data_IF_510092862534
#
_entry.id   IF_510092862534
#
_cell.length_a   1.000
_cell.length_b   1.000
_cell.length_c   1.000
_cell.angle_alpha   90.00
_cell.angle_beta   90.00
_cell.angle_gamma   90.00
#
_symmetry.space_group_name_H-M   'P 1'
#
loop_
_entity.id
_entity.type
_entity.pdbx_description
1 polymer ?
#
# COMPACT_ATOMS: atom_id res chain seq x y z
N UNK A 1 -1.30 12.09 -8.55
CA UNK A 1 -0.03 11.15 -8.77
C UNK A 1 -0.30 10.86 -10.30
N UNK A 2 1.33 10.58 -10.85
CA UNK A 2 1.16 10.35 -11.74
C UNK A 2 2.17 8.57 -12.34
N UNK A 3 2.03 8.32 -13.56
CA UNK A 3 3.03 6.97 -13.57
C UNK A 3 4.31 7.12 -13.13
N UNK A 4 4.23 5.89 -12.64
CA UNK A 4 5.49 5.73 -11.34
C UNK A 4 5.69 6.21 -10.16
N UNK A 5 4.50 7.19 -9.70
CA UNK A 5 4.57 7.46 -8.76
C UNK A 5 4.50 6.50 -7.51
N UNK A 6 5.40 6.48 -6.05
CA UNK A 6 4.54 5.65 -5.12
C UNK A 6 3.59 5.89 -3.89
N UNK A 7 2.88 4.93 -4.05
CA UNK A 7 1.41 4.97 -3.10
C UNK A 7 2.17 3.88 -1.93
N UNK A 8 2.26 4.91 -0.67
CA UNK A 8 2.56 3.94 0.50
C UNK A 8 0.96 3.66 0.84
N UNK A 9 0.85 2.27 1.35
CA UNK A 9 -0.67 1.80 2.39
C UNK A 9 -0.14 0.80 3.60
N UNK A 10 -0.64 1.72 5.01
CA UNK A 10 -0.25 1.28 6.27
C UNK A 10 -1.35 0.70 6.86
N UNK A 11 -2.18 -0.03 6.52
CA UNK A 11 -3.00 -0.78 7.74
C UNK A 11 -2.79 -2.08 7.71
N UNK A 12 -4.14 -2.72 8.66
CA UNK A 12 -4.13 -4.10 8.76
C UNK A 12 -4.49 -4.75 7.46
N UNK A 13 -5.05 -5.75 7.43
CA UNK A 13 -6.05 -6.31 6.43
C UNK A 13 -7.32 -6.32 6.45
N UNK A 14 -7.46 -5.05 5.73
CA UNK A 14 -8.83 -4.62 5.92
C UNK A 14 -9.07 -4.29 4.08
N UNK A 15 -10.54 -4.33 3.69
CA UNK A 15 -10.94 -3.90 2.15
C UNK A 15 -9.92 -3.07 1.65
N UNK A 16 -9.81 -1.63 2.06
CA UNK A 16 -8.62 -0.95 1.87
C UNK A 16 -7.39 -1.15 1.41
N UNK A 17 -6.34 -2.06 2.12
CA UNK A 17 -5.08 -2.72 1.57
C UNK A 17 -5.71 -3.58 0.28
N UNK A 18 -6.94 -4.50 0.52
CA UNK A 18 -6.86 -5.32 -1.08
C UNK A 18 -7.43 -4.28 -2.11
N UNK A 19 -8.45 -3.31 -2.20
CA UNK A 19 -8.60 -2.45 -2.57
C UNK A 19 -7.53 -1.63 -3.29
N UNK A 20 -6.36 -1.06 -3.03
CA UNK A 20 -5.01 -0.32 -3.20
C UNK A 20 -4.17 -1.55 -3.95
N UNK A 21 -4.13 -3.22 -3.70
CA UNK A 21 -3.59 -3.63 -5.05
C UNK A 21 -4.04 -3.92 -6.10
N UNK A 22 -5.37 -3.44 -6.67
CA UNK A 22 -6.04 -3.31 -7.73
C UNK A 22 -5.80 -1.71 -7.95
N UNK A 23 -6.36 -0.54 -7.19
CA UNK A 23 -6.45 0.91 -7.67
C UNK A 23 -5.42 1.43 -7.54
N UNK A 24 -4.38 1.13 -7.19
CA UNK A 24 -2.93 1.51 -6.94
C UNK A 24 -2.33 1.55 -8.44
N UNK A 25 -2.01 0.33 -9.13
CA UNK A 25 -1.37 0.10 -10.14
C UNK A 25 -2.59 0.23 -11.29
N UNK A 26 -4.20 0.37 -11.02
CA UNK A 26 -4.70 0.90 -12.45
C UNK A 26 -4.48 2.58 -12.26
N UNK A 27 -4.05 3.25 -11.60
CA UNK A 27 -3.63 4.54 -12.52
C UNK A 27 -2.08 4.73 -12.65
N UNK A 28 -1.45 3.66 -12.75
CA UNK A 28 0.09 3.60 -13.24
C UNK A 28 0.91 3.55 -12.18
N UNK A 29 0.17 3.91 -11.02
CA UNK A 29 1.22 4.38 -9.93
C UNK A 29 1.91 2.93 -9.21
N UNK A 30 3.23 2.84 -8.61
CA UNK A 30 3.63 1.95 -7.64
C UNK A 30 2.85 1.40 -6.45
N UNK A 31 2.52 0.20 -5.76
CA UNK A 31 2.01 0.61 -4.76
C UNK A 31 3.30 -0.38 -3.77
N UNK A 32 3.17 0.38 -2.71
CA UNK A 32 4.11 -0.07 -1.87
C UNK A 32 3.25 -0.28 -0.25
N UNK A 33 3.24 -1.55 0.16
CA UNK A 33 2.65 -1.94 1.64
C UNK A 33 3.81 -1.60 2.61
N UNK A 34 3.49 -1.49 3.21
CA UNK A 34 4.30 -1.17 4.78
C UNK A 34 3.73 -2.20 5.50
N UNK A 35 4.51 -3.19 6.45
CA UNK A 35 4.59 -3.35 7.26
C UNK A 35 3.97 -2.88 8.40
N UNK A 36 2.33 -3.39 9.14
CA UNK A 36 1.94 -2.54 10.65
C UNK A 36 2.89 -2.47 11.47
N UNK A 37 4.15 -3.63 11.59
CA UNK A 37 4.73 -3.49 13.08
C UNK A 37 6.16 -3.14 12.92
N UNK A 38 6.25 -2.42 12.06
CA UNK A 38 7.35 -1.74 12.09
C UNK A 38 7.29 -0.44 12.84
N UNK A 39 8.86 0.00 13.31
CA UNK A 39 9.24 1.07 13.84
C UNK A 39 8.80 2.42 13.37
N UNK A 40 9.07 3.65 14.03
CA UNK A 40 8.78 4.85 13.08
C UNK A 40 9.35 5.17 12.46
N UNK A 41 10.66 4.82 12.87
CA UNK A 41 12.20 5.02 12.00
C UNK A 41 12.37 4.16 10.50
N UNK A 42 11.78 3.08 10.69
CA UNK A 42 11.93 2.30 9.70
C UNK A 42 10.58 3.01 8.39
N UNK A 43 9.97 2.99 9.10
CA UNK A 43 8.55 3.56 8.24
C UNK A 43 8.91 5.31 8.03
N UNK A 44 9.85 5.77 8.70
CA UNK A 44 10.39 7.12 7.72
C UNK A 44 11.24 6.74 6.58
N UNK A 45 12.09 5.90 6.58
CA UNK A 45 13.18 5.63 5.71
C UNK A 45 12.13 5.04 4.84
N UNK A 46 11.16 4.04 4.74
CA UNK A 46 10.69 3.27 3.58
C UNK A 46 9.63 4.51 2.89
N UNK A 47 9.36 5.55 3.37
CA UNK A 47 8.24 6.63 2.74
C UNK A 47 9.48 7.51 2.26
N UNK A 48 10.85 7.92 2.61
CA UNK A 48 11.60 8.82 2.23
C UNK A 48 12.14 7.86 0.75
N UNK A 49 12.83 6.88 1.10
CA UNK A 49 13.99 5.65 0.26
C UNK A 49 12.42 5.63 -0.99
N UNK A 50 11.38 5.42 -1.12
CA UNK A 50 10.62 4.79 -2.08
C UNK A 50 10.07 6.39 -2.58
N UNK A 51 10.26 7.43 -2.16
CA UNK A 51 9.70 8.83 -2.83
C UNK A 51 8.30 9.00 -2.51
N UNK A 52 7.43 8.18 -1.52
CA UNK A 52 6.13 8.03 -1.30
C UNK A 52 5.04 9.40 -1.64
N UNK A 53 3.93 9.25 -2.68
CA UNK A 53 3.59 10.86 -2.90
C UNK A 53 2.17 10.77 -2.03
N UNK A 54 1.79 9.56 -1.54
CA UNK A 54 0.53 9.09 -0.79
C UNK A 54 0.85 7.95 0.28
N UNK A 55 0.40 8.55 1.41
CA UNK A 55 0.22 7.23 2.63
C UNK A 55 -1.38 7.04 2.95
N UNK A 56 -1.67 6.37 2.52
CA UNK A 56 -2.93 5.61 2.96
C UNK A 56 -2.95 4.39 4.38
N UNK A 57 -3.11 5.56 5.58
CA UNK A 57 -3.23 4.72 6.85
C UNK A 57 -4.11 4.64 7.72
N UNK A 58 -4.20 3.41 8.51
CA UNK A 58 -5.38 2.84 9.59
C UNK A 58 -4.98 4.03 10.51
N UNK A 59 -5.45 5.08 11.06
CA UNK A 59 -5.58 5.23 12.13
C UNK A 59 -5.37 4.85 13.58
N UNK A 60 -5.45 3.62 13.50
CA UNK A 60 -4.73 2.77 14.65
C UNK A 60 -3.43 2.97 15.04
N UNK A 61 -2.93 3.12 13.86
CA UNK A 61 -1.19 3.41 13.91
C UNK A 61 -0.68 4.75 13.79
N UNK A 62 -1.76 5.75 13.78
CA UNK A 62 -1.48 7.57 13.95
C UNK A 62 0.06 7.41 14.94
N UNK A 63 0.17 6.67 16.22
CA UNK A 63 1.32 6.97 17.13
C UNK A 63 3.08 6.76 16.13
N UNK A 64 2.52 5.73 15.62
CA UNK A 64 3.98 5.50 14.62
C UNK A 64 4.00 6.53 13.13
N UNK A 65 3.02 6.76 12.57
CA UNK A 65 3.08 7.51 11.46
C UNK A 65 3.17 9.03 11.36
N UNK A 66 2.86 9.31 12.76
CA UNK A 66 3.00 10.76 13.01
C UNK A 66 4.91 10.81 13.51
N UNK A 67 5.07 10.16 14.21
CA UNK A 67 6.31 10.57 14.68
C UNK A 67 7.36 10.15 13.01
N UNK A 68 7.11 9.03 12.08
CA UNK A 68 7.44 9.14 11.20
C UNK A 68 7.82 10.20 10.29
N UNK A 69 6.57 10.61 10.26
CA UNK A 69 6.23 11.95 9.08
C UNK A 69 6.42 13.38 9.66
N UNK A 70 7.35 12.81 11.46
CA UNK A 70 7.81 14.07 12.15
C UNK A 70 9.03 14.63 11.67
N UNK A 71 9.64 13.34 11.25
CA UNK A 71 11.23 13.20 10.47
C UNK A 71 11.30 13.38 8.99
N UNK A 72 9.98 13.73 8.04
CA UNK A 72 10.27 13.71 6.88
C UNK A 72 10.59 14.98 6.39
N UNK A 73 11.57 15.00 5.52
CA UNK A 73 11.33 16.95 4.88
C UNK A 73 10.08 17.14 3.96
N UNK A 74 9.93 15.86 2.52
CA UNK A 74 8.97 16.22 1.84
C UNK A 74 8.15 14.70 2.55
N UNK A 75 6.66 15.48 2.94
CA UNK A 75 5.62 15.30 3.29
C UNK A 75 4.82 14.25 2.25
N UNK A 76 4.26 13.02 2.02
CA UNK A 76 3.37 12.43 1.46
C UNK A 76 1.79 12.88 1.84
N UNK A 77 0.92 13.07 1.01
CA UNK A 77 -0.73 13.32 1.05
C UNK A 77 -0.91 12.45 2.33
N UNK A 78 -1.35 12.73 3.02
CA UNK A 78 -1.89 11.56 4.09
C UNK A 78 -3.42 11.22 4.06
N UNK A 79 -3.74 10.09 3.69
CA UNK A 79 -5.07 9.73 3.78
C UNK A 79 -5.77 8.33 4.78
N UNK A 80 -6.44 8.77 5.79
CA UNK A 80 -6.60 8.07 6.96
C UNK A 80 -7.92 7.05 6.77
N UNK A 81 -7.54 5.92 6.86
CA UNK A 81 -8.60 4.58 7.04
C UNK A 81 -9.00 4.47 8.41
N UNK A 82 -10.44 4.74 8.29
CA UNK A 82 -11.16 4.65 10.01
C UNK A 82 -11.70 3.27 9.94
N UNK A 83 -11.15 2.18 10.40
CA UNK A 83 -12.18 0.73 11.01
C UNK A 83 -13.10 1.27 11.86
N UNK A 84 -14.29 0.50 11.61
CA UNK A 84 -15.24 0.68 12.60
C UNK A 84 -15.55 -0.58 13.46
N UNK A 85 -15.15 -1.20 13.63
CA UNK A 85 -14.63 -2.61 14.33
C UNK A 85 -13.49 -2.03 15.24
N UNK A 86 -12.70 -1.15 15.09
CA UNK A 86 -11.80 -1.03 16.00
C UNK A 86 -12.24 0.12 17.57
N UNK A 87 -11.46 0.15 18.33
CA UNK A 87 -11.52 0.81 19.52
C UNK A 87 -11.45 2.39 19.23
N UNK A 88 -12.26 2.85 18.97
CA UNK A 88 -12.79 4.43 18.33
C UNK A 88 -12.33 4.91 19.49
N UNK A 89 -11.87 4.78 20.96
CA UNK A 89 -11.07 5.91 21.74
C UNK A 89 -9.86 5.69 21.49
N UNK A 90 -9.26 5.07 20.75
CA UNK A 90 -7.59 4.75 20.62
C UNK A 90 -7.23 5.40 19.21
N UNK A 91 -8.54 5.87 18.30
CA UNK A 91 -8.32 6.02 16.86
C UNK A 91 -7.71 7.77 17.08
N UNK A 92 -7.31 8.03 16.17
CA UNK A 92 -6.58 9.82 15.71
C UNK A 92 -6.79 9.84 14.26
N UNK A 93 -7.26 10.97 13.89
CA UNK A 93 -7.19 11.21 12.53
C UNK A 93 -5.56 11.86 13.03
N UNK A 94 -5.04 11.76 11.50
CA UNK A 94 -3.76 12.67 11.17
C UNK A 94 -3.68 12.99 9.89
N UNK A 95 -4.38 12.67 9.06
CA UNK A 95 -3.92 13.05 7.40
C UNK A 95 -5.28 13.89 7.18
N UNK A 96 -5.43 14.56 6.28
CA UNK A 96 -6.12 15.85 5.49
C UNK A 96 -7.70 15.08 5.05
N UNK A 97 -8.03 13.89 4.56
CA UNK A 97 -8.73 13.22 4.14
C UNK A 97 -9.23 11.77 5.18
N UNK A 98 -10.13 11.75 5.10
CA UNK A 98 -10.87 10.43 5.33
C UNK A 98 -10.89 9.34 3.85
N UNK A 99 -10.69 7.84 4.30
CA UNK A 99 -10.57 7.10 2.61
C UNK A 99 -11.89 7.44 1.92
N UNK A 100 -13.22 7.29 2.66
CA UNK A 100 -14.23 6.84 2.08
C UNK A 100 -14.80 8.76 1.23
N UNK A 101 -14.54 9.51 2.17
CA UNK A 101 -14.34 10.90 2.00
C UNK A 101 -13.79 10.77 0.93
N UNK A 102 -12.66 10.19 0.56
CA UNK A 102 -11.70 10.63 -0.83
C UNK A 102 -12.19 9.52 -1.59
N UNK A 103 -12.51 8.75 -1.36
CA UNK A 103 -13.58 8.07 -2.97
C UNK A 103 -14.92 8.36 -3.17
N UNK A 104 -15.04 9.34 -2.62
CA UNK A 104 -16.02 9.82 -3.10
C UNK A 104 -16.54 10.81 -4.14
N UNK A 105 -15.07 11.45 -4.15
CA UNK A 105 -14.63 12.23 -5.10
C UNK A 105 -14.33 11.87 -6.96
N UNK A 106 -13.74 10.51 -6.56
CA UNK A 106 -13.87 9.82 -7.59
C UNK A 106 -14.49 9.69 -8.82
N UNK A 107 -14.01 9.87 -10.12
CA UNK A 107 -14.93 9.59 -11.41
C UNK A 107 -14.89 8.29 -11.48
N UNK A 108 -16.24 7.88 -11.51
CA UNK A 108 -17.00 6.70 -12.12
C UNK A 108 -16.62 6.07 -13.28
N UNK A 109 -16.44 6.79 -14.40
CA UNK A 109 -15.88 6.58 -15.17
C UNK A 109 -14.35 6.16 -15.84
N UNK A 110 -13.87 6.54 -14.90
CA UNK A 110 -12.30 6.44 -14.90
C UNK A 110 -11.68 5.52 -15.60
N UNK A 111 -10.67 5.89 -17.04
CA UNK A 111 -10.18 4.28 -18.03
C UNK A 111 -9.28 4.28 -17.25
N UNK A 112 -8.59 3.04 -16.50
CA UNK A 112 -7.60 2.61 -16.21
C UNK A 112 -6.63 2.45 -16.97
N UNK A 113 -5.33 2.60 -16.18
CA UNK A 113 -4.18 2.69 -17.45
C UNK A 113 -3.57 1.19 -17.34
N UNK A 114 -3.64 0.49 -18.70
CA UNK A 114 -2.57 -0.39 -19.09
C UNK A 114 -1.76 -0.14 -19.28
N UNK A 115 -0.52 -0.99 -18.54
CA UNK A 115 1.02 -0.52 -18.65
C UNK A 115 1.50 -0.40 -19.79
N UNK A 116 2.65 0.45 -20.34
CA UNK A 116 2.88 0.68 -22.15
C UNK A 116 4.20 -0.21 -21.96
N UNK A 117 4.59 -1.03 -21.01
CA UNK A 117 5.67 -1.86 -20.83
C UNK A 117 5.62 -2.88 -20.05
N UNK A 118 5.65 -4.12 -20.04
CA UNK A 118 5.21 -5.11 -18.61
C UNK A 118 6.24 -5.22 -18.18
N UNK A 119 7.26 -4.90 -17.86
CA UNK A 119 8.43 -4.97 -17.35
C UNK A 119 8.11 -3.31 -16.36
N UNK A 120 7.24 -2.29 -16.66
CA UNK A 120 7.00 -1.56 -15.63
C UNK A 120 6.78 -2.19 -14.15
N UNK A 121 7.46 -0.98 -13.16
CA UNK A 121 7.31 -1.71 -11.97
C UNK A 121 5.54 -1.89 -11.60
N UNK A 122 5.13 -2.85 -10.51
CA UNK A 122 3.36 -2.72 -10.39
C UNK A 122 3.64 -2.47 -8.75
N UNK A 123 4.31 -3.15 -7.94
CA UNK A 123 4.57 -3.15 -6.64
C UNK A 123 6.11 -2.60 -6.36
N UNK A 124 6.25 -2.16 -4.86
CA UNK A 124 7.63 -2.38 -3.91
C UNK A 124 7.68 -1.84 -2.92
N UNK A 125 7.95 -3.45 -2.47
CA UNK A 125 8.02 -3.91 -0.85
C UNK A 125 9.62 -3.66 -0.23
N UNK A 126 9.10 -3.94 1.10
CA UNK A 126 10.82 -3.99 1.50
C UNK A 126 11.05 -5.14 2.25
N UNK A 127 12.12 -5.31 2.34
CA UNK A 127 12.30 -6.71 3.45
C UNK A 127 13.37 -6.27 4.52
N UNK A 128 13.43 -7.05 5.73
CA UNK A 128 14.42 -6.51 6.62
C UNK A 128 15.93 -7.01 5.92
N UNK A 129 16.97 -6.16 6.15
CA UNK A 129 18.10 -6.00 5.63
C UNK A 129 18.94 -6.80 6.83
N UNK A 130 19.74 -7.74 6.73
CA UNK A 130 20.42 -8.59 7.53
C UNK A 130 21.15 -7.76 7.96
N UNK A 131 22.02 -6.64 7.33
CA UNK A 131 23.22 -5.31 7.48
C UNK A 131 22.86 -3.97 7.63
N UNK A 132 21.52 -3.58 7.47
CA UNK A 132 21.43 -2.40 7.64
C UNK A 132 20.19 -1.56 7.56
N UNK A 133 19.74 -0.57 6.60
CA UNK A 133 18.13 -0.39 6.18
C UNK A 133 17.77 -0.99 5.19
N UNK A 134 15.98 -1.43 5.49
CA UNK A 134 15.66 -2.47 4.55
C UNK A 134 16.02 -2.29 3.55
N UNK A 135 15.75 -3.02 2.62
CA UNK A 135 15.72 -2.93 1.04
C UNK A 135 14.33 -3.25 0.28
N UNK A 136 14.28 -2.42 -0.64
CA UNK A 136 12.97 -2.08 -1.87
C UNK A 136 13.48 -3.24 -3.13
N UNK A 137 12.36 -4.25 -2.65
CA UNK A 137 12.08 -4.94 -4.21
C UNK A 137 10.96 -4.71 -5.24
N UNK A 138 11.59 -4.22 -5.74
CA UNK A 138 10.87 -4.03 -7.18
C UNK A 138 10.09 -5.33 -7.58
N UNK A 139 8.62 -5.15 -7.73
CA UNK A 139 7.80 -6.18 -8.68
C UNK A 139 7.23 -5.48 -9.65
N UNK A 140 7.77 -6.13 -11.17
CA UNK A 140 6.89 -5.59 -12.28
C UNK A 140 5.61 -6.18 -12.88
N UNK A 141 4.92 -5.90 -13.95
CA UNK A 141 3.58 -6.43 -13.85
C UNK A 141 3.90 -8.21 -14.36
N UNK A 142 4.74 -8.15 -15.55
CA UNK A 142 5.02 -9.38 -16.07
C UNK A 142 5.37 -10.57 -15.33
N UNK A 143 5.99 -10.32 -13.84
CA UNK A 143 6.53 -10.86 -12.91
C UNK A 143 5.30 -11.14 -12.44
N UNK A 144 4.38 -10.13 -12.08
CA UNK A 144 3.42 -10.77 -10.78
C UNK A 144 1.95 -11.28 -11.46
N UNK A 145 1.83 -11.21 -12.92
CA UNK A 145 1.48 -11.99 -13.72
C UNK A 145 1.42 -13.76 -13.61
N UNK A 146 2.68 -13.50 -13.87
CA UNK A 146 3.15 -14.89 -14.26
C UNK A 146 2.87 -15.94 -12.90
N UNK A 147 3.97 -15.05 -11.42
CA UNK A 147 3.37 -15.67 -10.16
C UNK A 147 2.03 -15.57 -10.01
N UNK A 148 1.28 -14.99 -10.14
CA UNK A 148 0.37 -15.25 -9.87
C UNK A 148 -0.95 -16.41 -10.53
N UNK A 149 -0.27 -16.39 -11.81
CA UNK A 149 -1.08 -17.51 -12.97
C UNK A 149 0.01 -19.09 -12.57
N UNK A 150 1.11 -18.88 -12.22
CA UNK A 150 1.48 -20.29 -11.85
C UNK A 150 1.35 -20.45 -10.75
N UNK A 151 1.22 -20.06 -10.01
CA UNK A 151 0.66 -20.30 -8.37
C UNK A 151 -0.88 -20.86 -8.29
N UNK A 152 -1.73 -20.36 -8.76
CA UNK A 152 -3.16 -21.04 -9.45
C UNK A 152 -3.27 -22.70 -9.49
N UNK A 153 -2.07 -22.80 -10.93
CA UNK A 153 -1.42 -23.81 -11.66
C UNK A 153 -1.11 -24.68 -10.47
N UNK A 154 0.16 -24.34 -9.99
CA UNK A 154 1.25 -24.91 -8.95
C UNK A 154 0.39 -25.34 -8.03
N UNK A 155 -0.76 -24.77 -7.04
CA UNK A 155 -1.47 -24.94 -6.03
C UNK A 155 -3.13 -25.44 -6.48
N UNK A 156 -2.93 -26.18 -7.75
CA UNK A 156 -4.25 -26.69 -8.31
C UNK A 156 -5.52 -25.59 -7.72
N UNK A 157 -5.41 -24.72 -7.61
CA UNK A 157 -6.72 -23.61 -6.96
C UNK A 157 -7.79 -23.56 -7.89
N UNK A 158 -8.84 -24.60 -7.30
CA UNK A 158 -10.32 -24.73 -7.90
C UNK A 158 -11.30 -22.86 -8.36
N UNK A 159 -11.95 -23.01 -8.75
CA UNK A 159 -12.93 -22.29 -9.14
C UNK A 159 -13.40 -22.12 -7.74
N UNK A 160 -13.67 -20.02 -7.50
CA UNK A 160 -13.84 -20.34 -6.64
C UNK A 160 -13.72 -20.50 -4.81
N UNK A 161 -11.99 -19.91 -4.87
CA UNK A 161 -11.44 -20.63 -3.77
C UNK A 161 -12.11 -19.70 -2.86
N UNK A 162 -12.35 -20.19 -1.54
CA UNK A 162 -12.40 -19.73 -0.31
C UNK A 162 -11.31 -19.48 0.53
N UNK A 163 -10.01 -18.22 0.44
CA UNK A 163 -8.59 -18.44 0.73
C UNK A 163 -8.97 -17.21 2.32
N UNK A 164 -8.07 -17.65 2.78
CA UNK A 164 -8.00 -17.08 4.17
C UNK A 164 -6.63 -16.40 4.22
N UNK A 165 -6.42 -15.15 4.36
CA UNK A 165 -5.31 -14.47 4.27
C UNK A 165 -4.90 -14.23 6.00
N UNK A 166 -3.69 -14.76 6.33
CA UNK A 166 -3.25 -14.64 7.50
C UNK A 166 -2.13 -14.07 7.64
N UNK A 167 -1.18 -13.32 5.97
CA UNK A 167 -0.23 -12.61 6.34
C UNK A 167 -0.63 -11.22 6.34
N UNK A 168 0.11 -10.53 6.36
CA UNK A 168 -0.10 -8.84 5.76
C UNK A 168 0.09 -8.71 4.32
N UNK A 169 -1.10 -8.06 3.81
CA UNK A 169 -1.32 -7.69 2.87
C UNK A 169 -0.01 -7.04 2.15
#
# INVERSE_FOLDING_TARGET
>A
IVEGDTVSVMTFNTPEIFEAHYSVPMTGAVLNTINSRLDAKTVAYILEHSEAKVLIIDRQLHAIAEKALSTLKDKPIVIDVQDDFADQSLLKKIGDREYEEFLNTGDENYIWKKPKDEWQAISLSYTSGTTGNPKGVVYHHRGSYLMSTGSAVAWNMPNRLNFLTVVPM
#
